data_IF_431396639708
#
_entry.id   IF_431396639708
#
_cell.length_a   1.000
_cell.length_b   1.000
_cell.length_c   1.000
_cell.angle_alpha   90.00
_cell.angle_beta   90.00
_cell.angle_gamma   90.00
#
_symmetry.space_group_name_H-M   'P 1'
#
loop_
_entity.id
_entity.type
_entity.pdbx_description
1 polymer ?
#
# COMPACT_ATOMS: atom_id res chain seq x y z
N UNK A 1 4.68 -15.41 -64.01
CA UNK A 1 5.48 -15.40 -63.09
C UNK A 1 5.52 -13.64 -62.60
N UNK A 2 5.00 -14.07 -61.48
CA UNK A 2 5.20 -12.53 -59.68
C UNK A 2 3.99 -12.83 -59.30
N UNK A 3 3.69 -13.41 -58.39
CA UNK A 3 3.00 -13.18 -57.06
C UNK A 3 3.63 -13.64 -55.74
N UNK A 4 4.64 -13.53 -55.76
CA UNK A 4 5.49 -14.16 -54.35
C UNK A 4 6.36 -12.78 -53.49
N UNK A 5 5.91 -12.19 -53.57
CA UNK A 5 7.18 -10.88 -52.68
C UNK A 5 6.12 -9.79 -51.92
N UNK A 6 5.34 -10.03 -51.35
CA UNK A 6 4.23 -9.58 -50.47
C UNK A 6 3.75 -9.90 -49.14
N UNK A 7 4.14 -10.84 -48.52
CA UNK A 7 3.75 -11.58 -47.12
C UNK A 7 4.93 -11.92 -46.23
N UNK A 8 5.88 -10.73 -46.52
CA UNK A 8 6.76 -10.78 -45.66
C UNK A 8 7.26 -9.01 -44.77
N UNK A 9 6.12 -8.66 -44.73
CA UNK A 9 6.34 -7.61 -44.38
C UNK A 9 5.24 -6.60 -43.16
N UNK A 10 4.51 -7.78 -42.77
CA UNK A 10 3.23 -8.02 -42.04
C UNK A 10 3.80 -8.33 -40.44
N UNK A 11 4.74 -9.12 -40.31
CA UNK A 11 5.04 -9.69 -39.22
C UNK A 11 6.05 -9.10 -38.29
N UNK A 12 6.53 -7.63 -38.41
CA UNK A 12 7.40 -6.81 -37.86
C UNK A 12 7.30 -5.72 -36.98
N UNK A 13 5.64 -5.34 -36.84
CA UNK A 13 5.00 -4.69 -35.47
C UNK A 13 4.21 -4.91 -34.69
N UNK A 14 4.49 -6.22 -34.34
CA UNK A 14 3.56 -6.51 -32.97
C UNK A 14 4.71 -7.09 -32.04
N UNK A 15 5.80 -6.52 -31.78
CA UNK A 15 7.04 -6.83 -31.16
C UNK A 15 7.66 -5.87 -29.96
N UNK A 16 6.41 -4.53 -29.89
CA UNK A 16 6.73 -3.02 -29.34
C UNK A 16 5.99 -2.73 -27.78
N UNK A 17 4.84 -3.57 -27.53
CA UNK A 17 4.08 -3.01 -26.13
C UNK A 17 4.06 -4.25 -24.85
N UNK A 18 5.37 -4.78 -24.75
CA UNK A 18 5.52 -5.63 -23.19
C UNK A 18 6.74 -5.22 -22.63
N UNK A 19 7.18 -3.96 -22.51
CA UNK A 19 7.73 -3.06 -21.65
C UNK A 19 7.19 -2.40 -20.55
N UNK A 20 6.84 -2.53 -19.76
CA UNK A 20 5.41 -1.92 -18.52
C UNK A 20 6.41 -2.74 -17.39
N UNK A 21 6.80 -4.03 -17.26
CA UNK A 21 7.62 -5.07 -16.35
C UNK A 21 8.78 -5.33 -16.27
N UNK A 22 10.05 -4.61 -16.53
CA UNK A 22 11.50 -4.96 -16.58
C UNK A 22 12.01 -5.92 -15.17
N UNK A 23 11.97 -6.98 -15.04
CA UNK A 23 12.61 -7.18 -13.40
C UNK A 23 14.06 -6.02 -13.09
N UNK A 24 14.36 -6.08 -14.08
CA UNK A 24 15.38 -4.92 -13.95
C UNK A 24 15.44 -3.20 -13.50
N UNK A 25 13.90 -3.07 -13.81
CA UNK A 25 13.32 -1.92 -13.11
C UNK A 25 13.26 -1.50 -11.98
N UNK A 26 12.39 -2.91 -10.97
CA UNK A 26 12.09 -3.09 -9.50
C UNK A 26 13.37 -3.51 -9.02
N UNK A 27 14.49 -4.51 -9.27
CA UNK A 27 15.55 -4.47 -8.56
C UNK A 27 16.25 -2.91 -8.84
N UNK A 28 16.54 -2.22 -9.40
CA UNK A 28 17.12 -0.67 -9.64
C UNK A 28 16.48 0.05 -8.73
N UNK A 29 14.98 -0.26 -8.70
CA UNK A 29 14.13 0.53 -7.39
C UNK A 29 14.72 0.39 -6.07
N UNK A 30 14.38 -0.98 -5.66
CA UNK A 30 15.01 -1.66 -4.25
C UNK A 30 15.76 -1.22 -4.06
N UNK A 31 16.61 -0.95 -4.80
CA UNK A 31 18.49 -0.37 -4.45
C UNK A 31 18.51 0.96 -3.88
N UNK A 32 17.59 1.61 -4.53
CA UNK A 32 17.10 2.81 -4.25
C UNK A 32 17.18 2.77 -2.50
N UNK A 33 15.75 2.24 -2.42
CA UNK A 33 15.07 2.14 -1.27
C UNK A 33 15.64 1.73 -0.31
N UNK A 34 16.68 -0.06 -0.07
CA UNK A 34 17.65 0.81 0.90
C UNK A 34 18.86 1.69 0.60
N UNK A 35 19.23 1.68 0.02
CA UNK A 35 20.16 3.17 0.20
C UNK A 35 19.34 4.31 0.74
N UNK A 36 18.54 4.37 0.84
CA UNK A 36 17.43 5.49 1.71
C UNK A 36 16.86 5.03 2.96
N UNK A 37 16.74 3.98 3.29
CA UNK A 37 16.46 3.20 4.42
C UNK A 37 17.49 3.39 4.97
N UNK A 38 19.19 2.92 4.49
CA UNK A 38 20.41 3.06 5.53
C UNK A 38 20.93 4.01 5.82
N UNK A 39 20.10 5.22 5.12
CA UNK A 39 20.18 7.06 4.97
C UNK A 39 19.52 7.05 6.53
N UNK A 40 18.10 6.64 6.39
CA UNK A 40 17.23 7.22 7.26
C UNK A 40 18.04 6.10 8.93
N UNK A 41 18.40 5.40 8.93
CA UNK A 41 18.91 4.49 9.79
C UNK A 41 20.33 5.15 10.86
N UNK A 42 20.74 6.15 9.67
CA UNK A 42 22.11 7.11 10.08
C UNK A 42 21.55 8.15 10.46
N UNK A 43 20.54 8.83 10.12
CA UNK A 43 19.82 10.05 10.65
C UNK A 43 19.29 9.83 11.95
N UNK A 44 19.05 8.19 12.37
CA UNK A 44 18.39 8.41 13.83
C UNK A 44 18.92 7.32 14.56
N UNK A 45 20.09 7.36 14.64
CA UNK A 45 21.45 6.51 15.70
C UNK A 45 20.99 5.76 17.03
N UNK A 46 19.68 6.71 17.34
CA UNK A 46 19.87 6.41 19.18
C UNK A 46 18.25 5.10 19.00
N UNK A 47 18.80 4.73 20.27
CA UNK A 47 17.35 4.02 20.71
C UNK A 47 16.90 2.92 19.55
N UNK A 48 16.26 2.28 20.29
CA UNK A 48 16.08 0.57 18.97
C UNK A 48 14.95 0.82 18.03
N UNK A 49 15.04 1.66 17.49
CA UNK A 49 13.91 2.40 16.09
C UNK A 49 13.63 1.32 15.39
N UNK A 50 14.89 0.72 14.84
CA UNK A 50 14.84 -0.30 13.66
C UNK A 50 15.46 -1.97 14.12
N UNK A 51 14.96 -2.25 15.03
CA UNK A 51 15.20 -3.57 16.00
C UNK A 51 14.07 -4.50 15.25
N UNK A 52 12.71 -4.05 14.55
CA UNK A 52 12.25 -5.09 14.43
C UNK A 52 12.73 -5.72 12.88
N UNK A 53 13.74 -5.30 12.31
CA UNK A 53 14.46 -5.53 11.31
C UNK A 53 15.34 -6.98 11.67
N UNK A 54 15.71 -7.44 13.07
CA UNK A 54 16.12 -8.54 13.25
C UNK A 54 14.93 -9.76 13.87
N UNK A 55 13.79 -9.14 13.70
CA UNK A 55 12.84 -10.28 13.82
C UNK A 55 12.50 -11.16 12.12
N UNK A 56 11.89 -12.14 12.30
CA UNK A 56 11.76 -13.55 11.15
C UNK A 56 10.79 -12.85 10.20
N UNK A 57 11.17 -12.60 9.12
CA UNK A 57 10.18 -11.68 8.11
C UNK A 57 10.34 -12.32 6.46
N UNK A 58 9.47 -12.99 6.00
CA UNK A 58 9.42 -13.02 4.42
C UNK A 58 10.47 -12.39 3.78
N UNK A 59 10.60 -12.10 2.72
CA UNK A 59 11.29 -11.22 1.66
C UNK A 59 10.41 -10.02 1.27
N UNK A 60 9.35 -10.77 0.53
CA UNK A 60 8.45 -9.57 0.66
C UNK A 60 7.40 -8.46 1.84
N UNK A 61 7.51 -9.13 3.02
CA UNK A 61 7.51 -8.23 4.08
C UNK A 61 8.55 -7.56 4.81
N UNK A 62 9.84 -8.31 4.45
CA UNK A 62 11.14 -7.72 4.30
C UNK A 62 11.47 -6.35 3.15
N UNK A 63 11.10 -6.70 2.45
CA UNK A 63 11.18 -5.69 0.99
C UNK A 63 10.11 -4.29 1.26
N UNK A 64 8.79 -4.85 1.89
CA UNK A 64 7.49 -3.65 2.26
C UNK A 64 7.84 -2.81 3.56
N UNK A 65 8.61 -3.84 4.41
CA UNK A 65 9.29 -2.75 5.70
C UNK A 65 10.25 -1.86 5.40
N UNK A 66 10.95 -2.21 4.39
CA UNK A 66 12.28 -1.60 4.27
C UNK A 66 11.80 -0.01 3.51
N UNK A 67 10.64 -0.55 2.35
CA UNK A 67 10.35 0.80 1.66
C UNK A 67 9.61 1.89 2.79
N UNK A 68 8.51 1.02 3.53
CA UNK A 68 7.84 1.85 4.71
C UNK A 68 8.78 2.64 5.60
N UNK A 69 10.17 1.89 6.36
CA UNK A 69 10.54 3.03 7.06
C UNK A 69 11.75 3.86 6.01
N UNK A 70 11.91 3.79 5.04
CA UNK A 70 12.75 4.60 3.79
C UNK A 70 11.68 5.83 4.20
N UNK A 71 10.97 5.94 3.54
CA UNK A 71 9.84 6.75 3.09
C UNK A 71 8.90 7.82 4.30
N UNK A 72 8.41 6.68 5.27
CA UNK A 72 7.56 7.13 6.80
C UNK A 72 8.14 8.49 6.94
N UNK A 73 7.58 9.27 7.43
CA UNK A 73 7.38 10.61 8.50
C UNK A 73 8.89 9.43 10.09
N UNK A 74 9.81 10.52 10.40
CA UNK A 74 10.31 10.38 11.53
C UNK A 74 9.13 10.14 12.63
N UNK A 75 8.31 10.65 12.97
CA UNK A 75 7.75 11.22 13.76
C UNK A 75 6.42 9.35 13.95
N UNK A 76 6.83 8.93 12.91
CA UNK A 76 5.74 7.94 13.04
C UNK A 76 6.69 7.08 13.34
N UNK A 77 7.81 6.52 12.69
CA UNK A 77 9.26 6.15 13.40
C UNK A 77 9.46 5.79 15.01
N UNK A 78 9.48 6.76 15.46
CA UNK A 78 9.19 7.48 17.02
C UNK A 78 8.22 7.11 17.81
N UNK A 79 6.92 7.08 17.60
CA UNK A 79 5.70 7.41 18.20
C UNK A 79 5.10 5.83 17.91
N UNK A 80 5.47 4.95 16.79
CA UNK A 80 4.65 3.59 16.68
C UNK A 80 5.88 2.72 16.66
N UNK A 81 5.46 1.37 17.31
CA UNK A 81 6.67 0.35 17.32
C UNK A 81 6.42 -0.42 16.38
N UNK A 82 7.87 -1.02 15.55
CA UNK A 82 7.54 -1.85 15.22
C UNK A 82 7.03 -3.15 14.34
N UNK A 83 6.29 -3.91 15.13
CA UNK A 83 5.39 -4.80 15.45
C UNK A 83 4.41 -4.08 14.42
N UNK A 84 3.55 -3.01 14.80
CA UNK A 84 2.68 -2.42 14.58
C UNK A 84 2.47 -2.25 13.00
N UNK A 85 3.75 -1.73 11.71
CA UNK A 85 4.12 -1.91 11.18
C UNK A 85 3.90 -3.10 10.37
N UNK A 86 4.49 -3.88 10.81
CA UNK A 86 4.63 -5.88 10.57
C UNK A 86 3.24 -5.84 10.32
N UNK A 87 2.41 -5.69 10.98
CA UNK A 87 0.83 -5.84 11.06
C UNK A 87 0.26 -5.71 10.07
N UNK A 88 0.56 -4.45 9.70
CA UNK A 88 -0.05 -3.74 8.78
C UNK A 88 0.90 -4.28 7.21
N UNK A 89 1.52 -3.94 7.00
CA UNK A 89 2.11 -4.65 5.99
C UNK A 89 1.57 -6.40 5.95
N UNK A 90 1.47 -7.33 7.20
CA UNK A 90 1.17 -8.52 6.34
C UNK A 90 -0.54 -8.52 6.08
N UNK A 91 -1.39 -7.46 6.77
CA UNK A 91 -2.81 -7.51 6.28
C UNK A 91 -2.63 -7.10 5.13
N UNK A 92 -1.52 -6.11 4.24
CA UNK A 92 -1.53 -5.25 2.57
C UNK A 92 -1.29 -6.68 2.02
N UNK A 93 -0.60 -7.10 2.70
CA UNK A 93 0.22 -8.42 1.42
C UNK A 93 -1.03 -9.73 1.16
N UNK A 94 -1.68 -10.15 2.73
CA UNK A 94 -2.55 -10.91 2.52
C UNK A 94 -3.61 -10.71 1.95
N UNK A 95 -4.32 -9.49 1.72
CA UNK A 95 -5.39 -8.83 0.91
C UNK A 95 -5.14 -9.13 -0.76
N UNK A 96 -3.78 -8.48 -0.58
CA UNK A 96 -3.79 -8.67 -2.14
C UNK A 96 -3.04 -9.79 -2.37
N UNK A 97 -3.51 -10.78 -2.04
CA UNK A 97 -2.95 -12.24 -1.84
C UNK A 97 -4.44 -13.08 -2.35
N UNK A 98 -5.26 -12.85 -1.31
CA UNK A 98 -6.79 -13.65 -1.14
C UNK A 98 -7.81 -12.73 -2.55
N UNK A 99 -7.83 -11.36 -2.65
CA UNK A 99 -8.60 -11.38 -3.80
C UNK A 99 -8.19 -11.05 -4.83
N UNK A 100 -9.21 -11.61 -5.34
CA UNK A 100 -9.46 -12.29 -7.35
C UNK A 100 -8.33 -10.84 -8.38
N UNK A 101 -8.46 -9.61 -7.72
CA UNK A 101 -8.32 -8.71 -8.85
C UNK A 101 -6.61 -7.96 -7.90
N UNK A 102 -6.44 -8.64 -6.98
CA UNK A 102 -5.27 -8.36 -5.61
C UNK A 102 -3.57 -8.54 -6.43
N UNK A 103 -3.83 -9.46 -7.42
CA UNK A 103 -2.38 -9.73 -8.25
C UNK A 103 -2.02 -9.03 -9.75
N UNK A 104 -3.68 -8.37 -9.80
CA UNK A 104 -3.64 -6.96 -10.88
C UNK A 104 -3.05 -5.79 -10.32
N UNK A 105 -2.84 -5.50 -9.30
CA UNK A 105 -2.20 -4.23 -8.94
C UNK A 105 -0.83 -3.99 -9.13
N UNK A 106 -0.03 -3.42 -9.82
CA UNK A 106 1.52 -3.48 -9.90
C UNK A 106 2.09 -2.99 -8.78
N UNK A 107 3.21 -3.75 -8.60
CA UNK A 107 4.23 -3.60 -6.99
C UNK A 107 4.32 -1.95 -6.97
N UNK A 108 4.55 -1.09 -7.98
CA UNK A 108 4.50 0.30 -8.21
C UNK A 108 3.12 0.92 -7.57
N UNK A 109 2.02 0.52 -7.81
CA UNK A 109 0.57 0.90 -6.88
C UNK A 109 0.68 0.28 -5.38
N UNK A 110 1.08 -0.97 -5.42
CA UNK A 110 1.09 -1.64 -3.85
C UNK A 110 1.82 -0.74 -3.35
N UNK A 111 3.11 -0.16 -3.38
CA UNK A 111 4.13 0.27 -2.82
C UNK A 111 3.80 1.96 -2.20
N UNK A 112 3.24 2.23 -3.44
CA UNK A 112 2.80 3.89 -3.38
C UNK A 112 1.18 4.42 -2.57
N UNK A 113 0.67 3.52 -2.96
CA UNK A 113 -0.83 4.00 -2.73
C UNK A 113 -1.29 2.48 -1.64
N UNK A 114 -1.02 1.17 -1.63
CA UNK A 114 -1.63 0.30 -0.90
C UNK A 114 -0.72 0.16 0.57
N UNK A 115 0.46 0.16 0.60
CA UNK A 115 1.12 -0.09 1.39
C UNK A 115 1.46 0.81 2.45
N UNK A 116 1.39 1.92 2.56
CA UNK A 116 1.50 3.32 3.18
C UNK A 116 0.38 3.40 3.99
N UNK A 117 0.59 3.61 5.57
CA UNK A 117 0.01 3.32 6.18
C UNK A 117 -1.07 4.67 6.71
N UNK A 118 -0.11 5.96 6.25
CA UNK A 118 -0.78 7.22 6.48
C UNK A 118 -1.32 7.75 5.17
N UNK A 119 -2.41 8.41 5.14
CA UNK A 119 -2.87 9.50 4.26
C UNK A 119 -2.63 10.82 3.97
N UNK A 120 -3.11 11.38 5.75
CA UNK A 120 -2.56 12.50 5.40
C UNK A 120 -1.79 13.19 6.87
N UNK A 121 -2.61 13.60 7.98
CA UNK A 121 -1.96 13.51 9.50
C UNK A 121 -2.83 13.02 10.48
N UNK A 122 -3.53 12.31 9.48
CA UNK A 122 -4.41 11.50 11.27
C UNK A 122 -3.46 10.49 12.04
N UNK A 123 -4.36 10.35 13.16
CA UNK A 123 -3.38 9.67 14.34
C UNK A 123 -3.53 8.00 13.76
N UNK A 124 -2.81 7.37 13.91
CA UNK A 124 -2.54 5.64 13.42
C UNK A 124 -3.33 5.26 14.32
N UNK A 125 -3.84 3.93 13.90
CA UNK A 125 -4.72 2.99 15.02
C UNK A 125 -4.68 1.43 14.17
N UNK A 126 -5.74 0.67 14.60
CA UNK A 126 -5.31 -0.61 14.31
C UNK A 126 -6.93 -0.72 13.42
N UNK A 127 -7.26 0.05 12.52
CA UNK A 127 -8.32 0.31 11.56
C UNK A 127 -8.12 -0.53 10.38
N UNK A 128 -6.62 -0.71 9.90
CA UNK A 128 -6.01 -1.74 8.68
C UNK A 128 -6.93 -2.96 9.03
N UNK A 129 -6.75 -3.51 10.18
CA UNK A 129 -7.15 -4.66 10.54
C UNK A 129 -8.25 -5.26 11.10
N UNK A 130 -9.15 -4.16 11.63
CA UNK A 130 -10.69 -4.27 11.89
C UNK A 130 -11.64 -3.83 10.56
N UNK A 131 -11.04 -2.75 9.69
CA UNK A 131 -11.75 -2.53 8.49
C UNK A 131 -11.52 -3.99 7.82
N UNK A 132 -10.39 -4.37 7.18
CA UNK A 132 -10.31 -6.02 6.88
C UNK A 132 -11.29 -6.63 6.59
N UNK A 133 -11.39 -7.01 8.09
CA UNK A 133 -12.34 -8.10 9.08
C UNK A 133 -13.91 -7.46 8.93
N UNK A 134 -14.10 -6.49 8.77
CA UNK A 134 -16.00 -6.00 8.24
C UNK A 134 -15.56 -5.97 7.10
N UNK A 135 -14.72 -5.50 5.97
CA UNK A 135 -14.83 -5.39 4.54
C UNK A 135 -14.58 -6.52 3.66
N UNK A 136 -13.59 -7.84 4.53
CA UNK A 136 -13.45 -8.73 3.42
C UNK A 136 -15.14 -9.45 3.20
N UNK A 137 -15.79 -10.32 3.96
CA UNK A 137 -17.05 -10.86 3.88
C UNK A 137 -18.30 -10.14 3.17
N UNK A 138 -18.13 -8.71 2.75
CA UNK A 138 -18.44 -7.93 1.83
C UNK A 138 -18.25 -7.71 0.22
N UNK A 139 -16.97 -8.10 0.22
CA UNK A 139 -15.79 -8.05 -1.26
C UNK A 139 -15.89 -9.00 -1.70
N UNK A 140 -15.79 -9.71 -1.11
CA UNK A 140 -15.51 -11.77 -1.42
C UNK A 140 -16.25 -11.53 -2.55
N UNK A 141 -15.56 -12.15 -3.45
CA UNK A 141 -16.37 -12.71 -4.97
C UNK A 141 -16.38 -11.37 -5.69
N UNK A 142 -16.38 -10.08 -5.42
CA UNK A 142 -16.91 -9.02 -6.13
C UNK A 142 -15.71 -8.99 -7.17
N UNK A 143 -16.22 -7.94 -8.24
CA UNK A 143 -14.74 -7.56 -9.35
C UNK A 143 -14.09 -6.38 -8.62
N UNK A 144 -12.90 -5.90 -8.81
CA UNK A 144 -12.65 -4.99 -8.16
C UNK A 144 -13.34 -3.49 -8.42
N UNK A 145 -14.25 -3.23 -9.76
CA UNK A 145 -14.87 -2.09 -9.65
C UNK A 145 -16.35 -2.08 -8.36
N UNK A 146 -16.90 -3.57 -8.17
CA UNK A 146 -17.44 -3.20 -7.58
C UNK A 146 -17.39 -3.33 -5.84
N UNK A 147 -16.44 -4.06 -6.00
CA UNK A 147 -15.40 -3.93 -4.49
C UNK A 147 -15.44 -2.35 -4.34
N UNK A 148 -14.85 -1.58 -5.08
CA UNK A 148 -14.43 0.09 -4.84
C UNK A 148 -16.10 0.50 -4.75
N UNK A 149 -17.17 0.15 -5.04
CA UNK A 149 -18.34 0.72 -5.18
C UNK A 149 -18.82 0.31 -3.72
N UNK A 150 -18.71 -1.18 -2.72
CA UNK A 150 -19.14 -1.62 -1.86
C UNK A 150 -18.14 -0.81 -0.34
N UNK A 151 -16.90 -0.50 -1.10
CA UNK A 151 -16.16 -0.02 0.13
C UNK A 151 -16.63 1.28 0.08
N UNK A 152 -16.52 2.10 -0.99
CA UNK A 152 -17.35 3.55 -0.84
C UNK A 152 -18.48 4.02 -0.31
N UNK A 153 -19.46 2.32 -0.88
CA UNK A 153 -20.65 2.51 0.49
C UNK A 153 -20.72 2.85 1.59
N UNK A 154 -19.90 1.56 2.60
CA UNK A 154 -19.68 1.22 3.67
C UNK A 154 -18.88 2.20 4.20
N UNK A 155 -18.10 3.40 3.82
CA UNK A 155 -17.50 4.44 4.01
C UNK A 155 -18.59 5.32 4.62
N UNK A 156 -19.64 5.51 3.65
CA UNK A 156 -21.04 6.48 3.67
C UNK A 156 -21.98 6.12 4.62
N UNK A 157 -21.79 4.49 5.15
CA UNK A 157 -22.52 3.75 6.88
C UNK A 157 -21.93 4.17 7.86
N UNK A 158 -20.40 4.47 7.72
CA UNK A 158 -19.64 4.96 8.99
C UNK A 158 -19.27 6.29 9.24
N UNK A 159 -19.17 7.05 8.58
CA UNK A 159 -18.59 8.58 8.59
C UNK A 159 -19.60 9.57 8.08
N UNK A 160 -19.52 10.90 8.24
CA UNK A 160 -19.56 11.49 7.11
C UNK A 160 -18.85 12.98 7.55
N UNK A 161 -18.87 13.30 6.59
CA UNK A 161 -17.10 14.73 6.50
C UNK A 161 -17.83 16.04 7.83
N UNK A 162 -17.05 16.66 8.35
CA UNK A 162 -17.23 17.36 9.22
C UNK A 162 -16.05 18.20 9.60
N UNK A 163 -15.86 19.23 9.28
CA UNK A 163 -14.80 20.13 9.60
C UNK A 163 -14.38 20.06 11.10
N UNK A 164 -13.33 19.60 11.50
CA UNK A 164 -12.95 19.74 13.41
C UNK A 164 -12.43 21.33 13.57
N UNK A 165 -12.59 21.74 14.49
CA UNK A 165 -11.87 22.82 15.13
C UNK A 165 -10.37 22.38 16.03
N UNK A 166 -9.35 22.14 15.22
CA UNK A 166 -8.12 22.04 15.56
C UNK A 166 -7.38 20.21 15.76
N UNK A 167 -8.36 19.33 16.13
CA UNK A 167 -7.91 17.87 16.43
C UNK A 167 -7.70 16.79 15.38
N UNK A 168 -7.14 16.70 15.15
CA UNK A 168 -6.76 14.94 14.45
C UNK A 168 -7.42 14.10 15.16
N UNK A 169 -7.54 13.20 14.77
CA UNK A 169 -8.38 11.97 15.32
C UNK A 169 -8.13 10.62 14.50
N UNK A 170 -8.08 9.42 14.50
CA UNK A 170 -7.74 8.27 13.96
C UNK A 170 -8.95 7.75 13.46
N UNK A 171 -8.58 7.00 12.36
CA UNK A 171 -10.01 6.22 11.55
C UNK A 171 -11.10 5.55 12.52
N UNK A 172 -10.72 4.51 13.26
CA UNK A 172 -11.89 3.99 14.87
C UNK A 172 -12.15 4.90 15.01
N UNK A 173 -11.47 5.84 15.76
CA UNK A 173 -12.15 7.26 16.20
C UNK A 173 -13.36 7.76 15.54
N UNK A 174 -13.12 7.80 14.00
CA UNK A 174 -14.00 8.52 13.32
C UNK A 174 -15.10 7.91 13.03
N UNK A 175 -15.50 6.10 12.84
CA UNK A 175 -16.01 5.52 13.09
C UNK A 175 -16.98 5.31 14.12
N UNK A 176 -15.89 5.48 15.31
CA UNK A 176 -17.25 5.72 16.67
C UNK A 176 -17.47 7.12 16.92
N UNK A 177 -17.33 8.08 16.07
CA UNK A 177 -18.21 9.70 16.30
C UNK A 177 -18.79 9.44 14.92
N UNK A 178 -19.01 8.94 13.86
CA UNK A 178 -19.63 8.89 12.67
C UNK A 178 -19.16 10.53 12.06
N UNK A 179 -17.98 10.66 12.58
CA UNK A 179 -18.06 12.32 11.81
C UNK A 179 -16.03 12.56 11.69
N UNK A 180 -15.82 12.43 10.51
CA UNK A 180 -14.04 13.01 10.52
C UNK A 180 -13.82 14.22 9.40
N UNK A 181 -12.81 14.49 9.33
CA UNK A 181 -11.91 15.60 8.27
C UNK A 181 -11.97 14.81 7.15
N UNK A 182 -11.84 15.20 6.12
CA UNK A 182 -11.30 14.52 4.84
C UNK A 182 -9.99 13.68 5.06
N UNK A 183 -8.76 13.69 6.28
CA UNK A 183 -7.93 12.58 6.17
C UNK A 183 -8.22 11.57 6.64
N UNK A 184 -9.20 11.67 8.11
CA UNK A 184 -9.74 10.69 8.65
C UNK A 184 -10.44 9.67 7.46
N UNK A 185 -11.63 10.09 6.80
CA UNK A 185 -12.21 9.64 5.98
C UNK A 185 -11.62 9.40 4.98
N UNK A 186 -10.22 9.29 4.84
CA UNK A 186 -9.39 8.60 2.86
C UNK A 186 -8.75 7.63 3.83
N UNK A 187 -8.77 7.34 4.96
CA UNK A 187 -7.44 6.03 5.24
C UNK A 187 -8.42 4.98 5.46
#
# INVERSE_FOLDING_TARGET
>A
MKKTTQLFAALLILTGVLSACSPAGNEGFMRRVETDFRHKQELLPRGDLFGIFDEPMTPQERDAMTFLYAYMPVGDITDYLGDFYLENVRCALSVRQEMPWGRSVSDELFRHFVLPVRVNNECLDDSRRVFHDELKPRVEGLSMYDAILEVNHWCHEKANYQPSDARTSSPLATVRTAYGRCGEEST
#
